data_IF_729210346341
#
_entry.id   IF_729210346341
#
_cell.length_a   1.000
_cell.length_b   1.000
_cell.length_c   1.000
_cell.angle_alpha   90.00
_cell.angle_beta   90.00
_cell.angle_gamma   90.00
#
_symmetry.space_group_name_H-M   'P 1'
#
loop_
_entity.id
_entity.type
_entity.pdbx_description
1 polymer ?
#
# COMPACT_ATOMS: atom_id res chain seq x y z
N UNK A 1 -7.12 -25.25 2.89
CA UNK A 1 -5.68 -24.29 2.17
C UNK A 1 -5.94 -23.12 3.08
N UNK A 2 -4.79 -23.12 4.20
CA UNK A 2 -4.52 -21.69 4.66
C UNK A 2 -3.40 -20.48 4.30
N UNK A 3 -5.04 -19.76 3.43
CA UNK A 3 -5.03 -18.77 2.85
C UNK A 3 -3.80 -17.42 4.04
N UNK A 4 -2.56 -17.29 4.00
CA UNK A 4 -2.27 -16.74 4.75
C UNK A 4 -2.23 -14.94 4.19
N UNK A 5 -3.84 -14.38 5.00
CA UNK A 5 -3.83 -12.97 5.01
C UNK A 5 -2.95 -12.29 5.73
N UNK A 6 -2.25 -11.23 4.83
CA UNK A 6 -1.40 -10.67 5.79
C UNK A 6 -1.69 -9.74 6.80
N UNK A 7 -1.83 -10.18 7.88
CA UNK A 7 -2.58 -9.08 9.01
C UNK A 7 -1.95 -7.26 9.04
N UNK A 8 -2.97 -6.49 9.59
CA UNK A 8 -2.93 -5.33 9.53
C UNK A 8 -1.52 -4.95 10.03
N UNK A 9 -1.49 -5.40 10.95
CA UNK A 9 0.21 -5.58 11.84
C UNK A 9 1.26 -5.72 10.84
N UNK A 10 0.97 -6.66 10.07
CA UNK A 10 2.53 -7.11 9.12
C UNK A 10 2.35 -6.06 8.11
N UNK A 11 1.88 -5.60 7.42
CA UNK A 11 1.43 -4.56 6.50
C UNK A 11 1.49 -3.47 7.80
N UNK A 12 1.92 -2.66 7.92
CA UNK A 12 2.09 -1.66 9.29
C UNK A 12 3.77 -1.93 9.81
N UNK A 13 4.64 -2.82 9.98
CA UNK A 13 5.99 -3.18 9.99
C UNK A 13 6.52 -3.19 8.23
N UNK A 14 5.92 -4.11 7.59
CA UNK A 14 6.18 -3.88 5.96
C UNK A 14 6.62 -1.82 5.79
N UNK A 15 5.46 -1.36 5.92
CA UNK A 15 5.71 0.34 6.00
C UNK A 15 7.00 0.66 6.64
N UNK A 16 7.02 0.43 7.68
CA UNK A 16 8.35 0.68 9.14
C UNK A 16 9.37 0.44 8.17
N UNK A 17 10.08 -0.96 7.85
CA UNK A 17 11.08 -1.44 6.85
C UNK A 17 10.62 -0.44 5.78
N UNK A 18 10.23 -0.56 4.91
CA UNK A 18 10.42 0.54 3.74
C UNK A 18 10.67 2.02 4.48
N UNK A 19 9.98 2.74 5.56
CA UNK A 19 10.57 4.26 6.07
C UNK A 19 12.19 4.30 6.50
N UNK A 20 12.31 3.07 7.11
CA UNK A 20 13.65 3.25 7.96
C UNK A 20 14.93 2.28 7.55
N UNK A 21 14.69 1.63 6.81
CA UNK A 21 15.48 0.83 5.67
C UNK A 21 15.94 1.67 4.73
N UNK A 22 17.65 1.38 4.35
CA UNK A 22 18.02 2.36 2.94
C UNK A 22 17.91 1.58 2.21
N UNK A 23 16.82 1.18 1.72
CA UNK A 23 16.07 0.50 0.76
C UNK A 23 16.59 1.26 -0.72
N UNK A 24 17.56 1.17 -1.52
CA UNK A 24 17.77 1.60 -2.51
C UNK A 24 16.75 1.93 -3.81
N UNK A 25 15.77 1.14 -3.98
CA UNK A 25 14.83 1.21 -4.68
C UNK A 25 13.28 0.65 -3.91
N UNK A 26 12.72 1.54 -3.62
CA UNK A 26 11.58 1.44 -2.67
C UNK A 26 10.39 1.65 -3.98
N UNK A 27 10.56 1.76 -5.08
CA UNK A 27 9.04 2.18 -5.98
C UNK A 27 9.10 0.33 -6.79
N UNK A 28 10.55 -0.36 -6.84
CA UNK A 28 10.74 -2.05 -6.85
C UNK A 28 10.12 -2.82 -6.35
N UNK A 29 10.11 -2.24 -4.79
CA UNK A 29 9.95 -3.26 -3.43
C UNK A 29 8.65 -3.06 -3.12
N UNK A 30 7.45 -1.46 -3.97
CA UNK A 30 6.25 -1.30 -3.48
C UNK A 30 5.74 -2.30 -4.26
N UNK A 31 6.21 -2.26 -6.08
CA UNK A 31 5.59 -3.11 -7.15
C UNK A 31 5.72 -4.91 -6.51
N UNK A 32 6.47 -5.00 -5.79
CA UNK A 32 6.70 -6.37 -5.67
C UNK A 32 5.68 -7.08 -4.52
N UNK A 33 5.12 -6.02 -3.61
CA UNK A 33 4.32 -6.12 -2.61
C UNK A 33 3.14 -5.50 -2.49
N UNK A 34 2.48 -4.52 -3.19
CA UNK A 34 1.29 -3.79 -3.72
C UNK A 34 -0.02 -5.10 -3.85
N UNK A 35 0.26 -5.66 -4.71
CA UNK A 35 -0.86 -6.78 -4.79
C UNK A 35 -1.35 -7.69 -3.60
N UNK A 36 -0.20 -7.65 -2.77
CA UNK A 36 -0.68 -8.11 -1.49
C UNK A 36 -1.03 -7.50 0.20
N UNK A 37 -0.51 -6.34 0.00
CA UNK A 37 -1.15 -5.01 0.79
C UNK A 37 -2.53 -5.09 0.14
N UNK A 38 -2.78 -4.95 -0.85
CA UNK A 38 -3.87 -4.57 -1.26
C UNK A 38 -5.68 -5.89 -0.91
N UNK A 39 -4.95 -6.55 -0.72
CA UNK A 39 -5.49 -8.20 -0.35
C UNK A 39 -6.89 -8.10 0.24
N UNK A 40 -6.81 -7.50 1.01
CA UNK A 40 -7.96 -7.11 2.03
C UNK A 40 -8.82 -6.39 1.72
N UNK A 41 -8.61 -5.18 0.74
CA UNK A 41 -9.72 -4.43 -0.01
C UNK A 41 -10.02 -5.28 -0.80
N UNK A 42 -9.31 -5.90 -1.58
CA UNK A 42 -9.84 -7.29 -2.76
C UNK A 42 -10.57 -8.02 -2.30
N UNK A 43 -10.38 -8.67 -0.82
CA UNK A 43 -11.39 -9.51 -0.16
C UNK A 43 -12.61 -8.54 0.24
N UNK A 44 -12.89 -7.58 0.41
CA UNK A 44 -13.80 -7.02 0.25
C UNK A 44 -14.67 -6.38 -0.95
N UNK A 45 -14.74 -6.92 -1.61
CA UNK A 45 -15.17 -6.27 -3.26
C UNK A 45 -14.81 -5.77 -4.24
N UNK A 46 -13.51 -4.63 -3.25
CA UNK A 46 -12.79 -3.61 -4.18
C UNK A 46 -12.51 -4.22 -5.73
N UNK A 47 -12.35 -3.13 -6.39
CA UNK A 47 -11.57 -3.63 -8.18
C UNK A 47 -10.32 -3.85 -7.59
N UNK A 48 -9.14 -4.42 -8.14
CA UNK A 48 -7.68 -4.45 -7.94
C UNK A 48 -7.39 -3.44 -8.16
N UNK A 49 -7.67 -2.41 -8.93
CA UNK A 49 -6.80 -0.93 -9.43
C UNK A 49 -7.35 -0.14 -7.68
N UNK A 50 -8.51 -0.52 -7.20
CA UNK A 50 -9.29 0.59 -6.24
C UNK A 50 -8.61 -0.07 -4.83
N UNK A 51 -8.40 -1.43 -4.83
CA UNK A 51 -8.04 -2.06 -3.84
C UNK A 51 -6.19 -1.69 -3.94
N UNK A 52 -5.43 -1.63 -4.87
CA UNK A 52 -4.16 -0.91 -4.83
C UNK A 52 -4.09 0.42 -4.18
N UNK A 53 -4.87 1.39 -4.39
CA UNK A 53 -5.00 2.39 -4.98
C UNK A 53 -5.72 2.74 -3.32
N UNK A 54 -6.31 2.25 -2.50
CA UNK A 54 -6.88 2.28 -1.18
C UNK A 54 -5.56 2.20 0.41
N UNK A 55 -4.69 1.08 -1.07
CA UNK A 55 -3.68 0.29 0.03
C UNK A 55 -2.44 1.44 -0.19
N UNK A 56 -2.78 2.10 -1.11
CA UNK A 56 -1.28 3.22 -0.66
C UNK A 56 -1.72 4.67 -0.42
N UNK A 57 -2.97 5.10 -0.16
CA UNK A 57 -3.68 6.08 0.09
C UNK A 57 -3.50 5.59 2.31
N UNK A 58 -3.86 4.86 2.07
CA UNK A 58 -3.95 4.09 3.97
C UNK A 58 -2.44 4.27 4.39
N UNK A 59 -1.97 3.84 3.48
CA UNK A 59 -0.23 3.77 3.79
C UNK A 59 0.61 5.25 4.05
N UNK A 60 0.31 6.17 2.65
CA UNK A 60 0.73 7.24 2.91
C UNK A 60 -0.33 7.81 4.26
N UNK A 61 -1.51 8.01 4.38
CA UNK A 61 -1.79 8.27 5.59
C UNK A 61 -1.12 8.30 7.34
N UNK A 62 -0.70 6.92 7.26
CA UNK A 62 -0.27 6.74 8.53
C UNK A 62 1.24 6.84 8.48
N UNK A 63 2.07 7.04 7.53
CA UNK A 63 3.41 7.92 7.36
C UNK A 63 3.30 9.17 7.17
N UNK A 64 2.45 9.74 6.37
CA UNK A 64 1.91 11.05 7.34
C UNK A 64 1.93 11.75 9.18
N UNK A 65 1.55 10.55 9.88
CA UNK A 65 1.22 11.01 10.90
C UNK A 65 2.48 10.82 11.98
N UNK A 66 3.75 10.00 11.22
CA UNK A 66 4.66 10.00 11.55
C UNK A 66 6.05 10.80 10.80
N UNK A 67 5.39 12.02 10.26
CA UNK A 67 6.01 12.98 9.82
C UNK A 67 7.08 12.80 8.28
N UNK A 68 6.39 11.31 7.35
CA UNK A 68 7.19 10.94 6.31
C UNK A 68 5.67 11.17 5.12
N UNK A 69 6.33 10.96 3.94
CA UNK A 69 5.52 10.52 3.18
C UNK A 69 5.89 9.09 1.75
N UNK A 70 4.99 9.09 1.31
CA UNK A 70 5.09 7.89 0.01
C UNK A 70 5.58 8.80 -1.14
N UNK A 71 5.57 9.78 -1.40
CA UNK A 71 5.34 10.46 -2.65
C UNK A 71 6.99 10.54 -3.04
N UNK A 72 7.95 10.82 -1.95
CA UNK A 72 8.93 10.76 -2.30
C UNK A 72 9.82 9.25 -2.68
N UNK A 73 9.07 8.46 -2.83
CA UNK A 73 9.78 7.14 -3.19
C UNK A 73 8.84 6.20 -3.83
N UNK A 74 7.71 6.64 -3.98
CA UNK A 74 6.40 5.75 -4.70
C UNK A 74 5.42 6.55 -5.29
N UNK A 75 5.77 6.81 -6.85
CA UNK A 75 4.67 7.49 -7.86
C UNK A 75 2.97 7.06 -7.05
N UNK A 76 2.06 7.84 -7.04
CA UNK A 76 0.98 7.90 -6.57
C UNK A 76 0.13 7.51 -7.85
N UNK A 77 -0.71 6.29 -7.29
CA UNK A 77 -1.54 5.39 -8.36
C UNK A 77 -2.49 6.73 -8.93
N UNK A 78 -2.53 6.50 -9.98
CA UNK A 78 -3.14 7.48 -11.03
C UNK A 78 -5.09 6.60 -10.68
N UNK A 79 -5.59 7.70 -9.83
CA UNK A 79 -7.31 7.33 -9.92
C UNK A 79 -8.14 8.00 -11.10
N UNK A 80 -9.02 7.09 -11.66
CA UNK A 80 -9.64 7.61 -12.94
C UNK A 80 -10.93 7.87 -11.62
N UNK A 81 -11.20 9.12 -12.05
CA UNK A 81 -12.30 9.79 -11.11
C UNK A 81 -13.54 9.69 -10.95
N UNK A 82 -13.98 8.82 -12.46
CA UNK A 82 -15.09 8.48 -12.72
C UNK A 82 -16.02 7.44 -12.61
N UNK A 83 -15.50 6.88 -11.42
CA UNK A 83 -16.04 5.89 -10.40
C UNK A 83 -16.13 6.51 -8.91
N UNK A 84 -16.41 7.65 -8.58
CA UNK A 84 -16.80 8.01 -6.96
C UNK A 84 -18.13 8.13 -6.92
N UNK A 85 -18.87 7.53 -7.76
CA UNK A 85 -20.57 7.64 -7.14
C UNK A 85 -20.75 6.87 -7.62
#
# INVERSE_FOLDING_TARGET
MATYHMPAQLRAAFYAILAFSEIGDMQRLYNLFKKKISEDFLNRGYHQWKSEARAYYDSDERLVRLGKSMEPFVTAPTIVIDQLY
#
